data_IF_923560761868
#
_entry.id   IF_923560761868
#
_cell.length_a   1.000
_cell.length_b   1.000
_cell.length_c   1.000
_cell.angle_alpha   90.00
_cell.angle_beta   90.00
_cell.angle_gamma   90.00
#
_symmetry.space_group_name_H-M   'P 1'
#
loop_
_entity.id
_entity.type
_entity.pdbx_description
1 polymer ?
#
# COMPACT_ATOMS: atom_id res chain seq x y z
N UNK A 1 -51.84 51.27 10.75
CA UNK A 1 -52.46 49.89 11.16
C UNK A 1 -51.89 49.70 9.81
N UNK A 2 -50.55 48.87 9.96
CA UNK A 2 -50.29 47.58 8.68
C UNK A 2 -48.88 46.76 9.03
N UNK A 3 -49.25 45.55 9.36
CA UNK A 3 -48.53 44.73 9.57
C UNK A 3 -48.08 44.28 8.96
N UNK A 4 -46.59 43.86 8.01
CA UNK A 4 -46.08 43.04 7.65
C UNK A 4 -44.69 42.47 7.92
N UNK A 5 -45.20 41.20 8.15
CA UNK A 5 -44.31 39.88 8.18
C UNK A 5 -43.10 39.62 7.20
N UNK A 6 -42.09 39.68 7.73
CA UNK A 6 -41.16 39.37 6.39
C UNK A 6 -40.88 38.01 7.18
N UNK A 7 -40.74 37.13 6.26
CA UNK A 7 -40.01 35.70 6.42
C UNK A 7 -38.87 35.42 6.68
N UNK A 8 -38.77 34.40 8.18
CA UNK A 8 -37.44 34.21 8.65
C UNK A 8 -36.89 32.72 7.39
N UNK A 9 -35.74 33.16 6.66
CA UNK A 9 -35.36 32.60 5.68
C UNK A 9 -34.21 31.84 6.56
N UNK A 10 -34.53 30.86 6.60
CA UNK A 10 -34.02 29.25 6.83
C UNK A 10 -32.57 28.89 6.03
N UNK A 11 -31.25 29.52 6.09
CA UNK A 11 -30.19 29.42 5.56
C UNK A 11 -30.41 27.66 5.86
N UNK A 12 -30.33 26.27 4.84
CA UNK A 12 -29.93 25.22 4.79
C UNK A 12 -28.67 25.18 4.84
N UNK A 13 -27.16 25.32 5.56
CA UNK A 13 -25.84 25.10 5.22
C UNK A 13 -26.21 23.58 4.87
N UNK A 14 -25.48 23.48 3.70
CA UNK A 14 -24.60 22.03 3.19
C UNK A 14 -23.82 21.60 3.66
N UNK A 15 -24.60 20.29 4.47
CA UNK A 15 -23.83 19.01 5.19
C UNK A 15 -23.03 18.89 4.53
N UNK A 16 -21.66 18.69 3.88
CA UNK A 16 -20.59 18.40 3.86
C UNK A 16 -20.56 16.78 4.53
N UNK A 17 -21.07 16.09 3.28
CA UNK A 17 -21.07 14.44 3.63
C UNK A 17 -19.23 14.18 3.72
N UNK A 18 -18.75 13.99 4.79
CA UNK A 18 -16.90 13.62 4.62
C UNK A 18 -17.55 12.07 4.39
N UNK A 19 -17.67 11.76 2.79
CA UNK A 19 -16.88 10.55 2.39
C UNK A 19 -15.85 9.85 2.92
N UNK A 20 -16.51 9.07 4.18
CA UNK A 20 -15.30 8.22 4.75
C UNK A 20 -14.64 6.99 3.40
N UNK A 21 -13.83 7.84 2.95
CA UNK A 21 -12.85 6.75 1.88
C UNK A 21 -13.25 5.39 1.88
N UNK A 22 -14.64 4.80 2.19
CA UNK A 22 -14.44 3.22 2.53
C UNK A 22 -13.54 2.23 1.48
N UNK A 23 -12.38 2.44 1.58
CA UNK A 23 -11.41 1.99 0.47
C UNK A 23 -11.95 0.12 0.30
N UNK A 24 -12.07 -0.03 -1.14
CA UNK A 24 -13.15 -0.49 -1.52
C UNK A 24 -12.00 -1.81 -2.13
N UNK A 25 -11.76 -2.99 -1.98
CA UNK A 25 -11.88 -3.94 -0.86
C UNK A 25 -10.45 -5.03 -0.92
N UNK A 26 -9.14 -4.80 -0.95
CA UNK A 26 -8.44 -5.33 -0.36
C UNK A 26 -8.83 -6.24 0.68
N UNK A 27 -8.05 -7.93 0.68
CA UNK A 27 -8.42 -8.36 1.70
C UNK A 27 -6.87 -8.09 2.61
N UNK A 28 -7.22 -8.39 3.85
CA UNK A 28 -5.75 -7.97 4.76
C UNK A 28 -4.62 -8.90 3.97
N UNK A 29 -4.96 -10.20 3.50
CA UNK A 29 -3.72 -11.09 2.87
C UNK A 29 -3.28 -9.89 1.67
N UNK A 30 -4.23 -9.83 0.64
CA UNK A 30 -3.84 -8.87 -0.73
C UNK A 30 -2.95 -7.47 -0.33
N UNK A 31 -3.14 -7.32 0.91
CA UNK A 31 -2.80 -6.10 1.38
C UNK A 31 -1.30 -6.35 2.09
N UNK A 32 -0.84 -7.51 2.66
CA UNK A 32 0.22 -7.95 3.31
C UNK A 32 1.47 -8.39 1.96
N UNK A 33 0.42 -9.22 0.66
CA UNK A 33 1.08 -9.63 -0.28
C UNK A 33 1.70 -8.54 -1.20
N UNK A 34 1.18 -7.44 -1.50
CA UNK A 34 1.65 -5.79 -1.51
C UNK A 34 2.41 -5.40 -0.94
N UNK A 35 2.71 -5.38 0.18
CA UNK A 35 3.31 -4.72 1.23
C UNK A 35 5.01 -5.28 1.63
N UNK A 36 4.36 -6.72 1.55
CA UNK A 36 5.74 -7.20 1.89
C UNK A 36 6.57 -7.74 0.06
N UNK A 37 6.05 -7.87 -0.80
CA UNK A 37 6.71 -7.29 -2.02
C UNK A 37 7.40 -6.15 -2.28
N UNK A 38 6.57 -4.73 -2.22
CA UNK A 38 7.24 -3.40 -1.78
C UNK A 38 8.55 -3.46 -1.06
N UNK A 39 8.06 -4.19 0.20
CA UNK A 39 9.33 -3.91 1.22
C UNK A 39 10.35 -4.83 0.66
N UNK A 40 10.25 -6.29 0.23
CA UNK A 40 11.30 -6.89 -0.30
C UNK A 40 12.14 -6.03 -1.16
N UNK A 41 11.34 -5.56 -2.33
CA UNK A 41 11.98 -4.89 -3.67
C UNK A 41 13.04 -3.47 -2.85
N UNK A 42 12.43 -3.03 -2.21
CA UNK A 42 13.26 -1.35 -1.18
C UNK A 42 14.59 -2.65 -0.57
N UNK A 43 14.61 -3.74 0.48
CA UNK A 43 15.81 -4.41 0.92
C UNK A 43 16.44 -4.66 -0.08
N UNK A 44 15.93 -5.16 -1.56
CA UNK A 44 17.12 -5.82 -2.48
C UNK A 44 17.77 -4.44 -3.22
N UNK A 45 16.91 -3.15 -3.37
CA UNK A 45 17.74 -1.96 -3.85
C UNK A 45 18.35 -1.54 -2.48
N UNK A 46 18.57 -1.64 -1.55
CA UNK A 46 18.98 -1.16 -0.18
C UNK A 46 20.27 -2.12 0.06
N UNK A 47 20.61 -3.49 -0.68
CA UNK A 47 21.41 -4.43 -0.74
C UNK A 47 22.40 -3.68 -1.75
N UNK A 48 22.17 -3.68 -2.77
CA UNK A 48 22.61 -3.51 -4.12
C UNK A 48 23.66 -2.08 -3.65
N UNK A 49 22.85 -0.88 -3.20
CA UNK A 49 23.54 0.37 -2.80
C UNK A 49 24.39 0.25 -1.44
N UNK A 50 24.25 -1.17 -1.00
CA UNK A 50 25.60 -1.39 -0.09
C UNK A 50 25.09 -0.93 1.55
N UNK A 51 23.81 -0.61 1.64
CA UNK A 51 22.51 -0.19 2.83
C UNK A 51 22.98 -1.01 4.30
N UNK A 52 23.73 -1.03 5.26
CA UNK A 52 23.90 -1.75 6.03
C UNK A 52 22.66 -2.22 6.97
N UNK A 53 21.48 -1.50 7.12
CA UNK A 53 20.44 -2.34 7.56
C UNK A 53 19.77 -3.34 6.55
N UNK A 54 19.65 -2.56 5.09
CA UNK A 54 19.42 -3.69 4.33
C UNK A 54 20.26 -5.19 4.29
N UNK A 55 21.77 -5.23 4.31
CA UNK A 55 22.37 -6.15 4.47
C UNK A 55 22.18 -6.58 5.48
N UNK A 56 21.22 -6.18 6.74
CA UNK A 56 21.28 -7.25 7.89
C UNK A 56 20.18 -8.56 7.13
N UNK A 57 19.38 -8.21 6.01
CA UNK A 57 18.44 -8.91 6.06
C UNK A 57 19.17 -10.38 5.12
N UNK A 58 18.64 -11.74 4.75
CA UNK A 58 18.99 -12.78 3.86
C UNK A 58 18.93 -11.90 2.16
N UNK A 59 20.45 -12.62 1.66
CA UNK A 59 20.08 -11.96 -0.14
C UNK A 59 18.79 -12.23 -0.93
N UNK A 60 18.82 -10.90 -1.53
CA UNK A 60 16.85 -10.64 -1.98
C UNK A 60 16.96 -10.83 -3.51
N UNK A 61 18.00 -11.16 -4.06
CA UNK A 61 18.81 -10.84 -5.23
C UNK A 61 18.07 -12.02 -6.17
N UNK A 62 18.01 -13.38 -5.81
CA UNK A 62 16.65 -14.53 -6.29
C UNK A 62 15.88 -14.54 -5.41
N UNK A 63 15.88 -14.65 -4.25
CA UNK A 63 14.30 -15.01 -3.77
C UNK A 63 13.31 -14.11 -4.13
N UNK A 64 14.11 -13.03 -3.26
CA UNK A 64 13.23 -11.92 -3.36
C UNK A 64 12.62 -11.46 -4.74
N UNK A 65 13.07 -11.52 -6.15
CA UNK A 65 12.94 -11.56 -7.15
C UNK A 65 11.68 -12.40 -7.87
N UNK A 66 12.24 -13.66 -7.32
CA UNK A 66 10.90 -14.76 -7.31
C UNK A 66 9.68 -14.15 -6.92
N UNK A 67 9.74 -13.80 -5.37
CA UNK A 67 8.52 -13.41 -4.64
C UNK A 67 7.84 -12.53 -5.35
N UNK A 68 8.34 -11.26 -5.67
CA UNK A 68 7.82 -10.03 -6.54
C UNK A 68 7.27 -10.29 -7.11
N UNK A 69 7.49 -11.20 -8.41
CA UNK A 69 6.38 -11.86 -9.57
C UNK A 69 5.73 -12.46 -9.25
N UNK A 70 6.02 -13.31 -8.37
CA UNK A 70 4.41 -14.44 -8.15
C UNK A 70 3.51 -13.48 -7.50
N UNK A 71 4.09 -12.70 -6.63
CA UNK A 71 3.00 -11.38 -5.60
C UNK A 71 2.10 -10.62 -6.83
N UNK A 72 3.05 -9.99 -7.79
CA UNK A 72 2.82 -9.30 -8.95
C UNK A 72 1.60 -9.80 -9.36
N UNK A 73 2.08 -11.08 -10.07
CA UNK A 73 1.05 -12.21 -10.58
C UNK A 73 -0.28 -12.36 -10.41
N UNK A 74 0.04 -12.73 -8.99
CA UNK A 74 -1.37 -13.24 -7.77
C UNK A 74 -2.41 -11.91 -7.38
N UNK A 75 -1.30 -10.69 -7.50
CA UNK A 75 -2.75 -9.18 -7.31
C UNK A 75 -2.89 -8.97 -8.55
N UNK A 76 -2.82 -9.35 -10.28
CA UNK A 76 -3.34 -8.85 -10.91
C UNK A 76 -4.51 -9.83 -11.24
N UNK A 77 -4.45 -11.29 -11.20
CA UNK A 77 -5.67 -12.15 -11.01
C UNK A 77 -6.38 -12.12 -9.74
N UNK A 78 -6.61 -11.62 -9.03
CA UNK A 78 -7.41 -11.08 -7.65
C UNK A 78 -7.91 -10.05 -7.39
N UNK A 79 -7.16 -9.56 -7.88
CA UNK A 79 -7.97 -7.69 -8.49
C UNK A 79 -8.23 -7.42 -9.83
N UNK A 80 -7.88 -8.39 -10.70
CA UNK A 80 -8.18 -7.97 -12.28
C UNK A 80 -7.63 -6.52 -12.09
N UNK A 81 -6.28 -6.28 -11.99
CA UNK A 81 -5.46 -5.45 -12.06
C UNK A 81 -4.42 -5.33 -13.38
N UNK A 82 -4.31 -4.53 -14.32
CA UNK A 82 -2.93 -5.10 -15.19
C UNK A 82 -1.66 -4.50 -15.24
N UNK A 83 -0.80 -4.63 -15.59
CA UNK A 83 0.28 -4.53 -14.75
C UNK A 83 0.46 -2.71 -14.44
N UNK A 84 0.31 -2.59 -15.20
CA UNK A 84 0.42 -0.86 -14.64
C UNK A 84 -0.56 -0.68 -13.54
N UNK A 85 -1.80 -1.07 -12.93
CA UNK A 85 -2.40 -1.12 -11.94
C UNK A 85 -1.86 -1.47 -10.10
N UNK A 86 -0.92 -2.88 -10.96
CA UNK A 86 -0.64 -3.42 -9.62
C UNK A 86 1.23 -2.64 -9.52
N UNK A 87 1.73 -2.13 -10.67
CA UNK A 87 2.99 -0.85 -10.83
C UNK A 87 2.71 -0.38 -9.53
N UNK A 88 1.61 0.77 -9.87
CA UNK A 88 0.69 1.67 -9.00
C UNK A 88 0.35 1.41 -7.63
N UNK A 89 0.12 0.47 -7.33
CA UNK A 89 -0.38 -0.48 -6.45
C UNK A 89 1.03 -0.40 -4.97
N UNK A 90 1.82 -1.33 -5.90
CA UNK A 90 3.04 -1.81 -5.05
C UNK A 90 3.78 -0.66 -4.94
N UNK A 91 4.26 0.69 -5.93
CA UNK A 91 4.87 1.77 -5.58
C UNK A 91 4.15 3.08 -4.83
N UNK A 92 2.74 2.55 -4.29
CA UNK A 92 1.72 3.18 -2.67
C UNK A 92 2.51 2.23 -1.58
N UNK A 93 2.55 1.29 -1.66
CA UNK A 93 3.65 0.59 -0.67
C UNK A 93 4.49 0.78 0.04
N UNK A 94 5.59 1.21 -1.34
CA UNK A 94 6.92 1.17 -1.31
C UNK A 94 6.81 2.77 -0.44
N UNK A 95 5.86 3.36 -1.00
CA UNK A 95 6.12 5.23 -0.43
C UNK A 95 5.22 5.27 1.17
N UNK A 96 4.56 4.52 0.82
CA UNK A 96 4.57 4.41 2.66
C UNK A 96 5.19 3.70 3.61
N UNK A 97 5.68 2.72 3.32
CA UNK A 97 6.85 2.49 3.93
C UNK A 97 8.21 3.14 4.34
N UNK A 98 8.30 3.90 3.16
CA UNK A 98 9.16 4.79 3.44
C UNK A 98 8.83 5.99 4.22
N UNK A 99 7.84 6.72 4.05
CA UNK A 99 7.41 8.12 4.64
C UNK A 99 7.27 7.38 6.30
N UNK A 100 6.64 6.46 6.87
CA UNK A 100 6.41 5.75 7.75
C UNK A 100 7.44 5.44 8.20
N UNK A 101 8.96 5.08 7.81
CA UNK A 101 10.21 4.52 8.02
C UNK A 101 9.89 3.41 9.07
N UNK A 102 9.17 2.17 8.41
CA UNK A 102 8.89 0.88 8.92
C UNK A 102 8.81 -0.39 7.94
N UNK A 103 9.75 -0.13 7.65
CA UNK A 103 10.89 -1.18 6.56
C UNK A 103 11.28 -2.41 7.75
N UNK A 104 12.05 -2.04 8.53
CA UNK A 104 13.03 -3.15 9.51
C UNK A 104 11.67 -3.76 10.24
N UNK A 105 10.93 -2.95 10.64
CA UNK A 105 9.06 -3.46 11.16
C UNK A 105 8.30 -4.61 10.32
N UNK A 106 8.44 -4.37 9.11
CA UNK A 106 7.61 -5.18 8.24
C UNK A 106 8.99 -6.60 7.65
N UNK A 107 9.56 -6.29 7.40
CA UNK A 107 11.15 -7.35 6.77
C UNK A 107 10.78 -7.91 7.87
N UNK A 108 10.51 -9.10 9.33
CA UNK A 108 10.83 -9.89 9.65
C UNK A 108 9.84 -10.66 9.71
N UNK A 109 8.59 -10.23 8.87
CA UNK A 109 7.40 -10.86 8.87
C UNK A 109 7.43 -11.42 7.32
N UNK A 110 7.87 -10.65 6.45
CA UNK A 110 8.25 -10.78 5.39
C UNK A 110 9.47 -11.80 4.77
N UNK A 111 10.52 -12.07 5.35
CA UNK A 111 11.46 -13.09 4.99
C UNK A 111 10.94 -14.18 5.30
N UNK A 112 10.20 -14.61 5.74
CA UNK A 112 9.55 -16.23 5.86
C UNK A 112 8.79 -16.65 4.86
N UNK A 113 8.51 -15.37 4.15
CA UNK A 113 7.26 -15.48 2.24
C UNK A 113 8.25 -15.89 1.72
N UNK A 114 9.88 -15.91 1.62
CA UNK A 114 10.32 -16.23 0.09
C UNK A 114 10.28 -17.36 0.06
N UNK A 115 9.95 -17.68 -1.20
CA UNK A 115 10.11 -18.93 -1.93
C UNK A 115 11.40 -19.83 -1.23
N UNK A 116 10.80 -21.45 -1.00
CA UNK A 116 11.88 -22.42 -0.27
C UNK A 116 12.98 -22.43 -1.94
N UNK A 117 14.55 -22.83 -1.76
CA UNK A 117 15.33 -23.60 -2.62
C UNK A 117 14.73 -24.83 -3.11
#
# INVERSE_FOLDING_TARGET
>A
MIRILAPLAILAAPAVAIAQDAAPQMSLEQRMLARCAAAIAITAEGQANGNTEALAYPDMTERGREFFVRAGARLMDELQLDRDGVSALLSREAQALWDDGTIQKVMPVCVPLLPSD
#
